data_IF_162223192567
#
_entry.id   IF_162223192567
#
_cell.length_a   1.000
_cell.length_b   1.000
_cell.length_c   1.000
_cell.angle_alpha   90.00
_cell.angle_beta   90.00
_cell.angle_gamma   90.00
#
_symmetry.space_group_name_H-M   'P 1'
#
loop_
_entity.id
_entity.type
_entity.pdbx_description
1 polymer ?
#
# COMPACT_ATOMS: atom_id res chain seq x y z
N UNK A 1 18.87 16.35 0.01
CA UNK A 1 17.52 16.22 1.10
C UNK A 1 17.57 14.94 0.80
N UNK A 2 16.82 14.49 1.62
CA UNK A 2 16.71 12.90 2.24
C UNK A 2 15.36 12.90 1.36
N UNK A 3 15.49 12.18 0.65
CA UNK A 3 13.66 11.30 0.19
C UNK A 3 13.22 10.93 1.40
N UNK A 4 12.34 10.86 1.27
CA UNK A 4 11.48 10.00 2.41
C UNK A 4 10.29 9.04 1.83
N UNK A 5 10.75 7.63 2.08
CA UNK A 5 9.06 6.81 1.73
C UNK A 5 8.38 6.60 2.20
N UNK A 6 7.71 6.49 2.45
CA UNK A 6 6.06 6.35 3.50
C UNK A 6 5.49 4.60 2.91
N UNK A 7 5.79 3.53 3.29
CA UNK A 7 5.23 2.09 2.85
C UNK A 7 3.68 2.03 3.99
N UNK A 8 2.40 1.95 3.31
CA UNK A 8 1.04 1.64 3.89
C UNK A 8 0.62 -0.04 3.80
N UNK A 9 0.54 -1.00 4.47
CA UNK A 9 0.29 -2.50 4.70
C UNK A 9 -0.83 -2.20 4.99
N UNK A 10 -1.82 -2.79 4.32
CA UNK A 10 -3.29 -2.88 4.33
C UNK A 10 -3.89 -3.99 4.84
N UNK A 11 -4.67 -4.53 5.61
CA UNK A 11 -5.55 -5.84 5.76
C UNK A 11 -7.08 -5.68 5.13
N UNK A 12 -6.91 -6.12 4.30
CA UNK A 12 -8.84 -5.84 3.12
C UNK A 12 -9.09 -7.34 3.25
N UNK A 13 -9.02 -8.37 4.01
CA UNK A 13 -9.52 -9.75 4.07
C UNK A 13 -10.93 -9.31 5.28
N UNK A 14 -11.54 -11.00 5.15
CA UNK A 14 -12.77 -10.74 5.81
C UNK A 14 -12.91 -9.85 7.44
N UNK A 15 -12.09 -10.24 8.15
CA UNK A 15 -12.23 -9.39 9.54
C UNK A 15 -12.44 -8.19 9.26
N UNK A 16 -11.73 -7.63 8.17
CA UNK A 16 -11.73 -6.12 8.46
C UNK A 16 -13.16 -5.74 7.81
N UNK A 17 -13.74 -6.42 7.15
CA UNK A 17 -15.06 -5.24 6.58
C UNK A 17 -16.33 -6.06 6.68
N UNK A 18 -16.35 -7.80 7.93
CA UNK A 18 -17.79 -8.34 8.06
C UNK A 18 -18.03 -7.76 9.38
N UNK A 19 -17.29 -7.51 10.01
CA UNK A 19 -17.91 -7.44 11.43
C UNK A 19 -18.20 -5.55 11.82
N UNK A 20 -18.74 -5.30 11.04
CA UNK A 20 -19.13 -3.39 11.65
C UNK A 20 -19.94 -3.98 12.13
N UNK A 21 -19.90 -4.34 13.48
CA UNK A 21 -21.19 -3.49 14.65
C UNK A 21 -22.05 -3.30 13.91
N UNK A 22 -23.37 -3.93 14.46
CA UNK A 22 -24.87 -3.58 13.74
C UNK A 22 -25.08 -2.00 13.87
N UNK A 23 -24.54 -1.02 12.05
CA UNK A 23 -25.03 0.13 11.75
C UNK A 23 -24.02 0.75 12.12
N UNK A 24 -22.49 0.49 12.04
CA UNK A 24 -21.32 1.39 12.24
C UNK A 24 -20.21 0.80 11.03
N UNK A 25 -19.60 1.65 10.55
CA UNK A 25 -18.78 1.43 9.07
C UNK A 25 -17.47 0.45 10.01
N UNK A 26 -17.25 -0.18 9.07
CA UNK A 26 -16.22 -1.18 9.26
C UNK A 26 -14.85 -1.11 9.48
N UNK A 27 -14.23 -1.78 9.88
CA UNK A 27 -12.85 -1.11 10.09
C UNK A 27 -12.16 -1.13 9.35
N UNK A 28 -12.15 -1.65 7.97
CA UNK A 28 -11.96 -1.61 6.41
C UNK A 28 -11.81 0.25 5.94
N UNK A 29 -13.41 0.39 6.21
CA UNK A 29 -14.06 1.72 5.93
C UNK A 29 -13.35 2.98 6.89
N UNK A 30 -12.92 2.92 8.27
CA UNK A 30 -12.48 3.53 9.27
C UNK A 30 -10.84 4.00 8.73
N UNK A 31 -9.99 2.49 8.57
CA UNK A 31 -9.08 2.64 7.46
C UNK A 31 -8.75 3.71 6.43
N UNK A 32 -9.83 3.39 5.32
CA UNK A 32 -10.25 4.32 4.23
C UNK A 32 -10.22 5.73 4.90
N UNK A 33 -11.23 6.22 5.60
CA UNK A 33 -11.10 7.09 6.57
C UNK A 33 -9.63 8.28 7.20
N UNK A 34 -8.96 6.94 7.59
CA UNK A 34 -7.83 7.43 8.17
C UNK A 34 -6.73 8.02 7.19
N UNK A 35 -6.88 7.15 6.44
CA UNK A 35 -5.54 7.00 5.20
C UNK A 35 -5.70 8.30 4.34
N UNK A 36 -7.10 8.60 3.81
CA UNK A 36 -7.62 9.70 3.55
C UNK A 36 -7.13 11.11 3.84
N UNK A 37 -7.36 10.95 5.44
CA UNK A 37 -6.74 12.09 6.40
C UNK A 37 -5.92 12.41 6.37
N UNK A 38 -4.81 11.16 6.19
CA UNK A 38 -3.22 11.47 6.32
C UNK A 38 -2.54 11.99 5.14
N UNK A 39 -3.52 10.95 3.93
CA UNK A 39 -2.86 11.79 2.68
C UNK A 39 -3.37 13.21 1.92
N UNK A 40 -4.12 13.57 2.38
CA UNK A 40 -4.59 15.07 2.12
C UNK A 40 -3.84 15.75 2.18
N UNK A 41 -3.06 16.16 3.44
CA UNK A 41 -1.93 16.97 3.34
C UNK A 41 -1.20 17.16 2.57
N UNK A 42 -0.59 16.14 2.02
CA UNK A 42 0.20 15.45 1.34
C UNK A 42 0.26 16.02 -0.05
N UNK A 43 -1.23 15.73 -0.74
CA UNK A 43 -2.05 16.54 -1.62
C UNK A 43 -1.66 17.84 -2.01
N UNK A 44 -2.09 18.41 -0.83
CA UNK A 44 -2.40 19.52 -0.90
C UNK A 44 -1.00 20.70 -0.86
N UNK A 45 0.32 19.59 -0.23
CA UNK A 45 1.30 20.56 -0.13
C UNK A 45 2.49 19.53 -0.71
N UNK A 46 2.20 19.57 -1.56
CA UNK A 46 3.79 18.19 -2.34
C UNK A 46 4.70 18.31 -2.10
N UNK A 47 5.88 17.83 -1.48
CA UNK A 47 7.03 17.81 -1.20
C UNK A 47 7.47 16.64 -2.32
N UNK A 48 8.50 17.52 -3.13
CA UNK A 48 9.05 16.63 -4.29
C UNK A 48 10.05 14.66 -3.40
N UNK A 49 10.11 15.43 -2.43
CA UNK A 49 10.79 14.01 -1.62
C UNK A 49 10.16 13.42 -0.79
N UNK A 50 8.75 13.82 -0.62
CA UNK A 50 7.79 12.53 -0.39
C UNK A 50 7.19 11.24 -1.06
N UNK A 51 7.46 10.30 -1.06
CA UNK A 51 6.89 8.91 -1.91
C UNK A 51 6.39 8.28 -0.87
N UNK A 52 4.81 7.78 -1.36
CA UNK A 52 4.05 6.58 -0.68
C UNK A 52 3.87 5.73 -1.86
N UNK A 53 3.87 4.18 -0.84
CA UNK A 53 3.35 3.06 -1.58
C UNK A 53 2.76 2.73 -0.77
N UNK A 54 1.82 1.24 -1.29
CA UNK A 54 1.16 0.54 -0.83
C UNK A 54 0.91 -0.82 -1.38
N UNK A 55 0.95 -2.08 0.01
CA UNK A 55 0.78 -3.31 -0.49
C UNK A 55 -1.09 -3.78 0.64
N UNK A 56 -1.17 -4.15 -0.04
CA UNK A 56 -2.55 -5.20 0.72
C UNK A 56 -2.46 -6.43 0.80
N UNK A 57 -2.90 -6.83 1.90
CA UNK A 57 -3.12 -8.59 2.66
C UNK A 57 -4.48 -9.14 2.58
N UNK A 58 -4.64 -9.91 2.24
CA UNK A 58 -5.88 -10.30 2.57
C UNK A 58 -6.93 -10.56 1.24
N UNK A 59 -6.13 -10.09 0.03
CA UNK A 59 -6.75 -10.05 -0.91
C UNK A 59 -6.78 -10.99 -1.97
N UNK A 60 -8.10 -10.77 -2.94
CA UNK A 60 -8.41 -12.36 -3.38
C UNK A 60 -7.48 -12.31 -4.66
N UNK A 61 -6.54 -11.78 -5.33
CA UNK A 61 -5.86 -11.89 -6.11
C UNK A 61 -4.71 -11.63 -5.14
N UNK A 62 -3.11 -12.58 -5.91
CA UNK A 62 -1.95 -12.31 -5.60
C UNK A 62 -0.83 -11.64 -6.29
N UNK A 63 -0.94 -10.25 -6.16
CA UNK A 63 0.05 -9.44 -7.05
C UNK A 63 1.02 -9.05 -6.33
N UNK A 64 2.57 -9.48 -6.35
CA UNK A 64 4.03 -9.12 -5.99
C UNK A 64 4.87 -10.32 -6.18
N UNK A 65 5.79 -9.63 -5.94
CA UNK A 65 6.97 -10.32 -6.95
C UNK A 65 7.85 -11.45 -6.16
N UNK A 66 7.23 -11.90 -4.88
CA UNK A 66 7.88 -12.61 -3.91
C UNK A 66 7.18 -13.68 -4.07
N UNK A 67 6.11 -13.54 -4.49
CA UNK A 67 4.74 -14.87 -4.30
C UNK A 67 5.16 -15.96 -5.23
N UNK A 68 5.63 -16.84 -5.00
CA UNK A 68 5.90 -18.52 -4.95
C UNK A 68 5.19 -19.57 -4.53
N UNK A 69 4.99 -20.46 -5.49
CA UNK A 69 4.02 -21.57 -4.98
C UNK A 69 2.82 -20.70 -3.95
N UNK A 70 2.96 -21.57 -2.53
CA UNK A 70 2.14 -21.12 -1.39
C UNK A 70 2.85 -19.70 -0.42
N UNK A 71 3.33 -19.07 -1.13
CA UNK A 71 4.40 -18.76 0.08
C UNK A 71 3.88 -16.86 -0.81
N UNK A 72 3.65 -15.87 0.07
CA UNK A 72 3.40 -14.65 -0.36
C UNK A 72 2.30 -14.20 -1.09
N UNK A 73 0.70 -15.21 -0.47
CA UNK A 73 -0.24 -15.33 -1.22
C UNK A 73 -1.23 -14.38 -0.83
N UNK A 74 -2.15 -14.16 -1.20
CA UNK A 74 -3.67 -12.74 -1.22
C UNK A 74 -2.61 -11.50 -0.62
N UNK A 75 -1.29 -11.16 -1.36
CA UNK A 75 -1.37 -10.24 -0.76
C UNK A 75 -0.46 -9.30 -2.10
N UNK A 76 -0.89 -8.27 -2.07
CA UNK A 76 -0.73 -7.51 -3.77
C UNK A 76 -0.11 -5.93 -3.49
N UNK A 77 0.42 -5.97 -4.14
CA UNK A 77 0.84 -4.34 -4.32
C UNK A 77 -0.24 -3.30 -5.40
N UNK A 78 -0.88 -2.41 -4.54
CA UNK A 78 -1.82 -1.81 -4.35
C UNK A 78 -1.32 -0.01 -5.33
N UNK A 79 -0.07 0.00 -4.94
CA UNK A 79 0.72 0.78 -5.60
C UNK A 79 2.08 1.18 -5.09
N UNK A 80 2.38 0.88 -6.23
CA UNK A 80 4.14 1.42 -6.19
C UNK A 80 4.85 3.17 -6.11
N UNK A 81 6.37 3.07 -5.21
CA UNK A 81 6.84 4.44 -4.53
C UNK A 81 6.63 5.54 -5.36
N UNK A 82 5.65 6.51 -5.18
CA UNK A 82 4.93 7.64 -5.74
C UNK A 82 4.58 8.56 -4.99
N UNK A 83 4.75 9.99 -5.47
CA UNK A 83 3.95 11.06 -4.43
C UNK A 83 2.59 10.82 -4.70
N UNK A 84 1.87 11.56 -3.55
CA UNK A 84 0.54 11.67 -3.55
C UNK A 84 -0.35 12.52 -4.91
N UNK A 85 -1.34 11.67 -5.67
CA UNK A 85 -1.93 11.88 -6.57
C UNK A 85 -3.21 11.89 -6.35
N UNK A 86 -4.46 12.70 -6.93
CA UNK A 86 -5.65 12.48 -6.78
C UNK A 86 -6.17 10.64 -6.88
N UNK A 87 -5.83 10.29 -7.90
CA UNK A 87 -5.74 8.85 -7.97
C UNK A 87 -6.17 8.13 -6.96
N UNK A 88 -4.82 8.45 -5.66
CA UNK A 88 -4.68 7.74 -5.02
C UNK A 88 -5.45 7.99 -4.07
N UNK A 89 -6.03 9.43 -4.10
CA UNK A 89 -6.95 9.72 -3.10
C UNK A 89 -8.26 9.49 -3.01
N UNK A 90 -8.46 9.80 -4.29
CA UNK A 90 -10.00 8.82 -4.61
C UNK A 90 -10.07 7.16 -4.38
N UNK A 91 -9.25 6.61 -4.76
CA UNK A 91 -9.13 5.07 -4.53
C UNK A 91 -9.17 4.83 -3.13
N UNK A 92 -8.40 5.48 -2.16
CA UNK A 92 -9.12 5.91 -0.66
C UNK A 92 -10.32 6.37 -0.55
N UNK A 93 -11.39 7.07 -0.93
CA UNK A 93 -12.29 7.67 -1.14
C UNK A 93 -13.54 6.77 -1.61
N UNK A 94 -13.16 6.11 -2.81
CA UNK A 94 -13.82 4.72 -3.07
C UNK A 94 -14.25 3.87 -2.57
N UNK A 95 -13.85 3.41 -0.85
CA UNK A 95 -13.52 2.06 -0.27
C UNK A 95 -12.62 1.20 -1.30
N UNK A 96 -11.74 0.54 -0.09
CA UNK A 96 -10.73 0.00 -0.88
C UNK A 96 -11.49 -1.51 -0.98
N UNK A 97 -10.96 -2.16 -1.78
CA UNK A 97 -11.49 -3.74 -2.18
C UNK A 97 -11.20 -4.30 -0.96
N UNK A 98 -12.39 -4.86 -0.50
CA UNK A 98 -12.74 -6.09 0.03
C UNK A 98 -12.35 -7.07 -0.51
N UNK A 99 -11.51 -8.04 0.39
CA UNK A 99 -11.01 -9.64 -0.15
C UNK A 99 -11.72 -10.41 0.63
N UNK A 100 -11.38 -11.83 -0.23
CA UNK A 100 -12.48 -12.90 0.76
C UNK A 100 -11.33 -13.88 1.62
N UNK A 101 -9.99 -13.62 1.28
CA UNK A 101 -8.85 -14.37 1.49
C UNK A 101 -8.47 -14.46 3.15
N UNK A 102 -7.72 -14.75 4.06
CA UNK A 102 -6.66 -14.42 5.03
C UNK A 102 -5.36 -14.55 4.35
N UNK A 103 -4.23 -13.67 5.18
CA UNK A 103 -2.94 -13.79 4.56
C UNK A 103 -2.18 -13.52 5.76
N UNK A 104 -1.17 -13.84 5.66
CA UNK A 104 -0.09 -13.18 6.70
C UNK A 104 0.36 -11.77 6.55
N UNK A 105 0.39 -11.01 7.73
CA UNK A 105 0.84 -9.93 7.95
C UNK A 105 2.26 -9.44 7.75
N UNK A 106 2.97 -10.77 8.10
CA UNK A 106 4.22 -10.96 7.88
C UNK A 106 4.68 -10.75 6.45
N UNK A 107 4.36 -11.61 6.01
CA UNK A 107 3.98 -11.60 4.45
C UNK A 107 4.29 -10.58 3.69
N UNK A 108 3.17 -9.61 3.55
CA UNK A 108 2.76 -8.52 3.87
C UNK A 108 3.99 -7.49 4.04
N UNK A 109 4.35 -7.31 5.30
CA UNK A 109 5.31 -6.55 5.44
C UNK A 109 6.94 -6.90 4.91
N UNK A 110 7.11 -8.54 4.61
CA UNK A 110 8.42 -8.60 3.67
C UNK A 110 8.08 -8.36 2.39
N UNK A 111 7.30 -8.31 1.95
CA UNK A 111 7.07 -7.75 0.27
C UNK A 111 7.20 -6.00 0.00
N UNK A 112 6.55 -5.57 1.63
CA UNK A 112 6.97 -4.09 1.55
C UNK A 112 8.32 -3.78 1.73
N UNK A 113 9.01 -4.04 2.57
CA UNK A 113 10.62 -4.08 2.67
C UNK A 113 11.03 -4.53 1.69
N UNK A 114 10.64 -5.77 0.57
CA UNK A 114 11.21 -5.93 -0.62
C UNK A 114 10.83 -4.57 -1.34
N UNK A 115 9.97 -4.15 -1.95
CA UNK A 115 9.41 -3.10 -2.35
C UNK A 115 10.43 -1.81 -1.97
N UNK A 116 10.79 -1.31 -0.81
CA UNK A 116 11.43 -0.42 -0.40
C UNK A 116 12.78 -0.48 -0.56
N UNK A 117 13.76 -1.84 -0.38
CA UNK A 117 15.14 -2.13 -0.89
C UNK A 117 15.35 -2.17 -2.28
N UNK A 118 14.51 -2.43 -3.72
CA UNK A 118 13.98 -2.07 -4.67
C UNK A 118 14.34 -0.72 -5.22
N UNK A 119 13.64 0.20 -4.66
CA UNK A 119 13.26 1.63 -4.65
C UNK A 119 14.46 2.33 -4.33
N UNK A 120 15.10 2.08 -3.33
CA UNK A 120 15.95 3.14 -2.37
C UNK A 120 17.52 2.30 -3.07
N UNK A 121 17.57 1.07 -3.54
CA UNK A 121 18.87 0.69 -4.54
C UNK A 121 19.05 0.98 -6.17
N UNK A 122 17.82 1.38 -6.47
CA UNK A 122 17.84 1.79 -7.96
C UNK A 122 18.49 3.31 -8.25
N UNK A 123 18.03 4.30 -6.79
CA UNK A 123 17.97 5.26 -6.61
C UNK A 123 19.75 6.08 -6.59
N UNK A 124 20.56 4.85 -6.51
CA UNK A 124 21.92 4.07 -6.15
C UNK A 124 22.73 4.32 -7.29
N UNK A 125 21.60 4.06 -8.47
CA UNK A 125 22.82 3.74 -9.80
C UNK A 125 23.06 5.32 -10.92
N UNK A 126 24.07 5.38 -10.61
CA UNK A 126 24.59 6.63 -11.17
C UNK A 126 23.88 6.76 -12.72
N UNK A 127 23.18 7.67 -13.12
CA UNK A 127 22.75 8.43 -14.12
C UNK A 127 23.76 9.01 -15.01
N UNK A 128 25.01 8.20 -15.43
CA UNK A 128 25.97 8.38 -16.21
C UNK A 128 26.40 7.60 -17.08
N UNK A 129 26.87 7.13 -18.12
CA UNK A 129 27.53 5.83 -18.52
C UNK A 129 26.65 4.73 -19.51
N UNK A 130 25.67 5.50 -20.24
CA UNK A 130 25.48 5.23 -21.73
C UNK A 130 25.01 6.09 -22.52
N UNK A 131 26.13 6.64 -23.05
CA UNK A 131 26.17 7.08 -24.79
C UNK A 131 26.12 6.41 -25.41
#
# INVERSE_FOLDING_TARGET
MSKELTMYILDVGPGMWKDGDLGKSSYLSKASEILELMLHPKLSHPKKSEEVAFVVFGSDETDNILAFNDEYQHVSVLREPKNVDLELLLMMTSQLAKGNAEADALDAIIVGIDMMQQHCNKDDTPSAWYS
#
